data_IF_579449776677
#
_entry.id   IF_579449776677
#
_cell.length_a   1.000
_cell.length_b   1.000
_cell.length_c   1.000
_cell.angle_alpha   90.00
_cell.angle_beta   90.00
_cell.angle_gamma   90.00
#
_symmetry.space_group_name_H-M   'P 1'
#
loop_
_entity.id
_entity.type
_entity.pdbx_description
1 polymer ?
#
# COMPACT_ATOMS: atom_id res chain seq x y z
N UNK A 1 -16.33 2.85 -8.97
CA UNK A 1 -15.31 3.18 -10.31
C UNK A 1 -14.31 2.91 -10.16
N UNK A 2 -13.15 3.28 -8.84
CA UNK A 2 -11.75 3.19 -8.61
C UNK A 2 -11.46 1.82 -8.22
N UNK A 3 -12.30 0.17 -7.46
CA UNK A 3 -12.21 -0.85 -7.26
C UNK A 3 -12.39 -1.79 -8.32
N UNK A 4 -13.24 -0.96 -9.57
CA UNK A 4 -12.97 -1.82 -10.79
C UNK A 4 -11.86 -1.69 -11.43
N UNK A 5 -10.80 -0.79 -11.56
CA UNK A 5 -9.29 -0.32 -12.17
C UNK A 5 -8.79 -1.36 -11.21
N UNK A 6 -8.42 -1.12 -9.78
CA UNK A 6 -7.33 -1.86 -9.14
C UNK A 6 -7.71 -3.46 -9.38
N UNK A 7 -8.99 -4.18 -8.98
CA UNK A 7 -9.72 -5.33 -9.28
C UNK A 7 -9.42 -5.94 -10.90
N UNK A 8 -9.54 -4.56 -11.93
CA UNK A 8 -9.56 -4.95 -13.36
C UNK A 8 -7.82 -5.29 -13.62
N UNK A 9 -7.37 -4.35 -12.68
CA UNK A 9 -5.54 -4.18 -12.70
C UNK A 9 -4.89 -5.35 -12.46
N UNK A 10 -5.42 -5.99 -11.36
CA UNK A 10 -5.21 -7.43 -10.55
C UNK A 10 -5.89 -8.57 -11.63
N UNK A 11 -6.85 -8.62 -11.63
CA UNK A 11 -7.76 -9.65 -13.03
C UNK A 11 -6.31 -9.52 -14.93
N UNK A 12 -6.03 -8.87 -14.97
CA UNK A 12 -5.32 -8.49 -15.55
C UNK A 12 -3.66 -9.08 -15.87
N UNK A 13 -3.15 -8.66 -14.60
CA UNK A 13 -1.86 -9.17 -13.77
C UNK A 13 -2.01 -10.13 -13.17
N UNK A 14 -3.29 -11.37 -13.08
CA UNK A 14 -3.56 -12.20 -12.95
C UNK A 14 -3.54 -13.16 -13.48
N UNK A 15 -4.20 -12.90 -14.75
CA UNK A 15 -4.49 -13.77 -16.35
C UNK A 15 -3.21 -13.99 -17.35
N UNK A 16 -2.23 -12.82 -16.86
CA UNK A 16 -0.64 -12.92 -17.76
C UNK A 16 0.13 -13.87 -16.94
N UNK A 17 -0.08 -13.47 -15.66
CA UNK A 17 0.63 -14.63 -14.76
C UNK A 17 0.55 -15.45 -13.83
N UNK A 18 -0.91 -16.41 -14.04
CA UNK A 18 -0.89 -16.98 -13.34
C UNK A 18 -1.40 -16.70 -11.95
N UNK A 19 -1.68 -15.50 -10.98
CA UNK A 19 -1.05 -15.24 -10.20
C UNK A 19 -2.86 -15.93 -8.73
N UNK A 20 -2.10 -16.85 -8.10
CA UNK A 20 -3.36 -17.79 -7.29
C UNK A 20 -3.78 -17.11 -5.87
N UNK A 21 -2.35 -16.34 -5.54
CA UNK A 21 -1.93 -15.66 -4.36
C UNK A 21 -2.28 -14.00 -4.04
N UNK A 22 -2.65 -13.15 -5.43
CA UNK A 22 -2.34 -12.00 -5.24
C UNK A 22 -3.66 -11.23 -4.73
N UNK A 23 -4.82 -11.97 -5.00
CA UNK A 23 -5.65 -11.63 -4.34
C UNK A 23 -6.57 -11.27 -2.93
N UNK A 24 -5.93 -11.45 -2.15
CA UNK A 24 -5.99 -11.69 -0.75
C UNK A 24 -4.93 -10.61 -0.17
N UNK A 25 -4.36 -9.81 -1.18
CA UNK A 25 -3.49 -8.47 -0.76
C UNK A 25 -4.30 -6.70 -1.73
N UNK A 26 -5.24 -7.79 -2.73
CA UNK A 26 -6.02 -6.58 -3.79
C UNK A 26 -7.31 -6.43 -2.85
N UNK A 27 -7.90 -7.48 -2.54
CA UNK A 27 -9.06 -7.35 -1.62
C UNK A 27 -9.53 -6.58 -0.67
N UNK A 28 -8.34 -6.54 0.51
CA UNK A 28 -8.56 -5.61 1.54
C UNK A 28 -8.29 -3.57 1.07
N UNK A 29 -7.47 -3.79 -0.19
CA UNK A 29 -8.06 -2.67 -0.77
C UNK A 29 -8.94 -1.73 -1.60
N UNK A 30 -9.66 -3.21 -2.23
CA UNK A 30 -11.36 -3.02 -2.85
C UNK A 30 -12.13 -2.69 -1.71
N UNK A 31 -11.92 -3.30 -0.43
CA UNK A 31 -13.19 -3.16 0.84
C UNK A 31 -12.34 -1.65 1.28
N UNK A 32 -11.21 -1.47 1.60
CA UNK A 32 -10.95 0.14 1.91
C UNK A 32 -11.86 1.43 0.78
N UNK A 33 -11.31 0.70 -0.50
CA UNK A 33 -11.68 1.88 -1.39
C UNK A 33 -13.87 1.89 -1.53
N UNK A 34 -13.95 0.99 -1.07
CA UNK A 34 -15.81 0.25 -1.21
C UNK A 34 -16.30 1.50 0.58
N UNK A 35 -15.39 0.94 1.42
CA UNK A 35 -16.21 1.45 2.49
C UNK A 35 -15.53 3.33 2.85
N UNK A 36 -14.46 3.20 2.38
CA UNK A 36 -14.27 5.04 2.11
C UNK A 36 -15.35 5.69 1.42
N UNK A 37 -15.56 4.98 0.40
CA UNK A 37 -16.76 5.61 -0.37
C UNK A 37 -18.30 5.51 -0.11
N UNK A 38 -18.42 4.92 0.94
CA UNK A 38 -19.83 4.73 1.50
C UNK A 38 -19.85 5.41 2.69
N UNK A 39 -19.07 5.92 3.19
CA UNK A 39 -18.25 6.78 4.38
C UNK A 39 -18.37 7.75 4.62
N UNK A 40 -18.13 8.83 3.53
CA UNK A 40 -17.91 10.02 3.53
C UNK A 40 -19.15 10.60 3.35
N UNK A 41 -19.94 11.12 4.12
CA UNK A 41 -20.70 12.13 4.38
C UNK A 41 -20.84 13.05 3.49
N UNK A 42 -22.02 13.27 2.39
CA UNK A 42 -21.57 14.92 1.73
C UNK A 42 -21.57 15.85 2.94
N UNK A 43 -21.22 16.01 4.09
CA UNK A 43 -21.13 16.63 4.89
C UNK A 43 -21.14 18.38 4.96
N UNK A 44 -21.83 19.45 5.67
CA UNK A 44 -21.91 20.56 6.05
C UNK A 44 -20.74 21.45 6.55
N UNK A 45 -19.82 20.71 6.42
CA UNK A 45 -18.36 21.94 6.07
C UNK A 45 -18.25 22.66 4.97
N UNK A 46 -17.36 23.81 5.15
CA UNK A 46 -17.38 25.10 4.26
C UNK A 46 -16.71 24.34 3.06
N UNK A 47 -17.74 24.93 1.84
CA UNK A 47 -16.88 23.79 0.16
C UNK A 47 -15.43 23.58 0.09
N UNK A 48 -14.29 24.46 0.78
CA UNK A 48 -13.31 25.22 0.24
C UNK A 48 -12.58 23.73 1.22
N UNK A 49 -12.88 23.04 2.93
CA UNK A 49 -12.75 21.97 3.60
C UNK A 49 -13.10 21.12 2.62
N UNK A 50 -14.60 20.99 2.73
CA UNK A 50 -15.09 19.89 1.69
C UNK A 50 -14.85 19.17 0.51
N UNK A 51 -13.67 19.94 -0.34
CA UNK A 51 -12.74 19.80 -1.36
C UNK A 51 -11.49 19.25 -0.69
N UNK A 52 -10.89 19.97 -0.17
CA UNK A 52 -9.80 19.65 0.85
C UNK A 52 -9.45 18.46 1.03
N UNK A 53 -10.32 17.63 1.75
CA UNK A 53 -10.91 16.44 2.62
C UNK A 53 -11.33 15.77 1.30
N UNK A 54 -12.26 15.56 0.47
CA UNK A 54 -12.19 14.78 -0.85
C UNK A 54 -10.82 14.57 -1.53
N UNK A 55 -9.90 15.71 -1.62
CA UNK A 55 -8.14 15.42 -2.03
C UNK A 55 -7.56 14.56 -1.55
N UNK A 56 -7.21 15.14 -0.71
CA UNK A 56 -6.29 14.39 0.54
C UNK A 56 -7.56 12.50 0.61
N UNK A 57 -8.58 12.69 0.96
CA UNK A 57 -8.96 10.98 1.02
C UNK A 57 -8.76 10.23 -0.31
N UNK A 58 -8.68 11.00 -1.72
CA UNK A 58 -8.29 10.11 -2.75
C UNK A 58 -7.06 10.09 -3.01
N UNK A 59 -5.86 10.70 -2.55
CA UNK A 59 -4.35 10.85 -2.54
C UNK A 59 -4.35 9.97 -1.91
N UNK A 60 -4.45 9.81 -0.14
CA UNK A 60 -4.74 8.60 0.86
C UNK A 60 -4.78 7.52 0.19
N UNK A 61 -6.39 7.20 -0.27
CA UNK A 61 -6.57 6.14 -1.14
C UNK A 61 -5.83 5.18 -2.32
N UNK A 62 -5.07 6.48 -2.97
CA UNK A 62 -4.42 5.45 -4.41
C UNK A 62 -2.46 5.49 -4.06
N UNK A 63 -2.36 6.41 -2.85
CA UNK A 63 -1.33 6.23 -2.25
C UNK A 63 -0.98 4.52 -1.42
N UNK A 64 -2.19 4.15 -0.58
CA UNK A 64 -2.51 2.82 0.14
C UNK A 64 -2.57 1.76 -0.93
N UNK A 65 -3.82 2.20 -2.21
CA UNK A 65 -3.72 1.15 -3.23
C UNK A 65 -2.26 0.60 -3.79
N UNK A 66 -0.98 1.44 -4.34
CA UNK A 66 -0.10 1.48 -4.64
C UNK A 66 0.80 0.37 -3.67
N UNK A 67 0.73 1.22 -2.27
CA UNK A 67 1.46 0.36 -1.75
C UNK A 67 1.12 -1.07 -1.23
N UNK A 68 -0.14 -1.64 -1.13
CA UNK A 68 -0.72 -2.96 -0.98
C UNK A 68 -0.24 -3.64 -2.43
N UNK A 69 -0.16 -2.98 -3.65
CA UNK A 69 0.39 -4.11 -5.13
C UNK A 69 1.79 -4.34 -4.63
N UNK A 70 2.85 -3.25 -4.30
CA UNK A 70 3.74 -3.46 -4.19
C UNK A 70 4.07 -4.24 -2.91
N UNK A 71 3.29 -4.59 -2.07
CA UNK A 71 2.94 -5.69 -1.01
C UNK A 71 2.91 -6.87 -1.93
N UNK A 72 1.88 -7.08 -2.80
CA UNK A 72 1.93 -8.33 -3.41
C UNK A 72 2.70 -8.45 -3.82
N UNK A 73 3.30 -7.94 -4.66
CA UNK A 73 4.46 -8.36 -5.63
C UNK A 73 5.31 -8.76 -4.22
N UNK A 74 6.16 -8.23 -3.08
CA UNK A 74 6.52 -8.97 -1.85
C UNK A 74 6.16 -9.98 -1.71
N UNK A 75 5.03 -10.12 -1.42
CA UNK A 75 4.43 -11.59 -1.03
C UNK A 75 5.25 -12.81 -2.14
N UNK A 76 4.78 -12.41 -3.67
CA UNK A 76 5.12 -13.22 -4.40
C UNK A 76 6.95 -13.55 -4.52
N UNK A 77 7.28 -12.35 -4.40
CA UNK A 77 9.11 -12.14 -4.37
C UNK A 77 9.50 -13.14 -3.15
N UNK A 78 8.94 -13.03 -2.23
CA UNK A 78 9.24 -13.94 -1.13
C UNK A 78 9.11 -15.36 -1.11
N UNK A 79 7.75 -15.91 -1.95
CA UNK A 79 7.51 -17.27 -2.16
C UNK A 79 8.14 -17.57 -3.02
N UNK A 80 8.73 -16.72 -4.49
CA UNK A 80 9.34 -17.49 -5.76
C UNK A 80 10.48 -17.67 -5.22
N UNK A 81 11.38 -16.69 -3.95
CA UNK A 81 12.60 -17.01 -3.76
C UNK A 81 12.63 -18.52 -3.01
N UNK A 82 11.48 -18.09 -1.88
CA UNK A 82 11.59 -19.97 -1.10
C UNK A 82 11.55 -21.21 -1.76
N UNK A 83 10.69 -21.01 -3.02
CA UNK A 83 10.50 -21.97 -4.37
C UNK A 83 11.99 -22.10 -4.73
N UNK A 84 12.67 -21.19 -5.29
CA UNK A 84 14.08 -21.24 -5.68
C UNK A 84 15.02 -21.79 -5.18
N UNK A 85 15.18 -21.39 -3.18
CA UNK A 85 15.84 -22.54 -2.85
C UNK A 85 15.96 -23.21 -2.22
N UNK A 86 13.98 -24.15 -1.92
CA UNK A 86 13.77 -25.34 -2.27
C UNK A 86 14.40 -26.41 -3.45
N UNK A 87 14.03 -25.68 -4.10
CA UNK A 87 14.17 -26.41 -5.32
C UNK A 87 15.33 -26.78 -6.33
N UNK A 88 16.29 -25.85 -5.57
CA UNK A 88 17.96 -25.59 -5.73
C UNK A 88 18.32 -26.93 -5.49
N UNK A 89 17.85 -27.25 -4.25
CA UNK A 89 18.13 -28.60 -3.43
C UNK A 89 17.96 -30.10 -4.32
N UNK A 90 17.17 -29.81 -5.41
CA UNK A 90 16.54 -30.73 -6.11
C UNK A 90 16.48 -30.93 -7.28
N UNK A 91 17.22 -29.97 -8.11
CA UNK A 91 16.95 -30.27 -9.43
C UNK A 91 17.77 -29.03 -10.57
N UNK A 92 18.80 -29.36 -10.91
CA UNK A 92 20.19 -28.74 -12.11
C UNK A 92 18.37 -28.44 -13.57
N UNK A 93 16.75 -28.16 -12.82
CA UNK A 93 15.58 -28.39 -14.32
C UNK A 93 14.48 -27.29 -14.17
N UNK A 94 15.19 -26.09 -13.40
CA UNK A 94 14.25 -25.19 -14.10
C UNK A 94 14.68 -23.87 -14.26
N UNK A 95 14.23 -23.65 -15.73
CA UNK A 95 14.78 -22.09 -16.60
C UNK A 95 13.56 -21.29 -16.82
N UNK A 96 12.20 -21.98 -16.42
CA UNK A 96 11.30 -21.43 -17.10
C UNK A 96 9.61 -20.81 -16.85
N UNK A 97 9.81 -21.03 -15.38
CA UNK A 97 8.03 -20.39 -14.92
C UNK A 97 7.76 -19.79 -13.58
N UNK A 98 8.99 -18.59 -13.96
CA UNK A 98 8.18 -17.53 -13.02
C UNK A 98 8.61 -15.95 -13.30
N UNK A 99 8.15 -14.99 -13.22
CA UNK A 99 8.02 -13.68 -13.51
C UNK A 99 10.71 -13.44 -12.75
N UNK A 100 11.34 -13.15 -13.46
CA UNK A 100 12.77 -13.03 -12.74
C UNK A 100 12.52 -12.24 -11.26
N UNK A 101 12.99 -12.82 -10.02
CA UNK A 101 13.03 -12.00 -8.71
C UNK A 101 13.45 -10.81 -8.83
N UNK A 102 14.12 -10.14 -9.58
CA UNK A 102 14.67 -8.75 -10.01
C UNK A 102 13.49 -8.12 -10.77
N UNK A 103 12.68 -8.63 -11.72
CA UNK A 103 11.58 -8.10 -12.32
C UNK A 103 10.59 -7.86 -11.10
N UNK A 104 10.42 -8.61 -10.24
CA UNK A 104 9.24 -8.23 -9.49
C UNK A 104 10.00 -7.51 -7.52
N UNK A 105 11.23 -7.68 -7.44
CA UNK A 105 11.98 -6.81 -7.01
C UNK A 105 11.71 -5.08 -7.55
N UNK A 106 12.28 -4.75 -9.12
CA UNK A 106 12.01 -3.77 -9.18
C UNK A 106 10.97 -3.17 -9.96
N UNK A 107 9.76 -3.88 -9.94
CA UNK A 107 8.01 -3.74 -10.16
C UNK A 107 8.23 -2.93 -9.02
N UNK A 108 8.44 -3.79 -7.46
CA UNK A 108 7.99 -3.37 -6.21
C UNK A 108 8.87 -2.08 -5.75
N UNK A 109 9.78 -1.70 -6.65
CA UNK A 109 10.82 -0.56 -5.94
C UNK A 109 9.63 0.80 -6.69
N UNK A 110 9.42 0.54 -7.64
CA UNK A 110 8.86 1.91 -8.97
C UNK A 110 7.12 1.74 -8.64
N UNK A 111 6.82 1.12 -7.92
CA UNK A 111 5.68 1.44 -7.21
C UNK A 111 5.59 1.69 -5.90
N UNK A 112 6.33 2.22 -4.95
CA UNK A 112 6.93 2.68 -4.15
C UNK A 112 7.47 4.04 -4.04
N UNK A 113 8.23 3.67 -5.08
CA UNK A 113 8.71 5.27 -5.74
C UNK A 113 7.22 6.22 -6.23
N UNK A 114 6.49 5.89 -6.71
CA UNK A 114 5.29 6.71 -7.20
C UNK A 114 4.10 6.32 -6.33
N UNK A 115 4.27 5.63 -5.23
CA UNK A 115 3.05 5.45 -3.83
C UNK A 115 3.65 6.61 -2.68
N UNK A 116 5.13 6.94 -2.64
CA UNK A 116 5.54 7.29 -1.43
C UNK A 116 5.38 9.15 -1.90
N UNK A 117 5.62 9.54 -3.30
CA UNK A 117 4.73 10.86 -3.14
C UNK A 117 3.76 11.21 -2.98
N UNK A 118 2.80 10.34 -3.14
CA UNK A 118 1.38 10.55 -3.13
C UNK A 118 0.44 10.23 -2.37
N UNK A 119 1.20 9.30 -1.18
CA UNK A 119 0.68 9.36 0.26
C UNK A 119 1.55 10.55 0.91
N UNK A 120 2.74 11.03 0.55
CA UNK A 120 2.95 12.18 1.52
C UNK A 120 2.80 13.35 1.03
N UNK A 121 1.70 13.69 0.16
CA UNK A 121 1.42 14.64 -0.22
C UNK A 121 -0.31 14.44 0.74
N UNK A 122 -0.52 13.44 0.54
CA UNK A 122 -2.00 12.89 1.41
C UNK A 122 -1.88 13.38 2.52
N UNK A 123 -0.65 12.45 3.38
CA UNK A 123 -0.29 13.13 5.24
C UNK A 123 0.06 14.68 4.99
N UNK A 124 0.44 15.67 4.41
CA UNK A 124 0.87 16.74 4.38
C UNK A 124 -1.23 17.62 4.33
N UNK A 125 -1.70 17.54 3.09
CA UNK A 125 -3.08 17.56 3.06
C UNK A 125 -3.57 17.24 4.42
N UNK A 126 -3.50 16.30 4.83
CA UNK A 126 -4.24 15.90 6.00
C UNK A 126 -4.03 16.39 7.78
N UNK A 127 -3.03 16.44 7.51
CA UNK A 127 -2.38 17.63 8.81
C UNK A 127 -3.14 18.94 8.63
N UNK A 128 -3.10 19.54 7.25
CA UNK A 128 -3.68 20.33 6.90
C UNK A 128 -5.05 21.01 7.41
N UNK A 129 -5.91 19.82 7.63
CA UNK A 129 -7.45 19.88 7.61
C UNK A 129 -7.31 19.71 8.71
N UNK A 130 -6.98 18.77 9.71
CA UNK A 130 -7.20 18.41 11.18
C UNK A 130 -6.89 20.19 11.89
N UNK A 131 -5.62 20.81 11.22
CA UNK A 131 -5.35 21.99 11.92
C UNK A 131 -6.55 23.02 11.67
N UNK A 132 -7.19 22.97 10.54
CA UNK A 132 -8.22 23.74 10.12
C UNK A 132 -9.14 23.67 10.58
N UNK A 133 -10.28 22.16 11.18
CA UNK A 133 -10.87 21.97 12.06
C UNK A 133 -10.33 22.23 13.41
N UNK A 134 -9.69 22.75 14.06
CA UNK A 134 -9.41 22.92 15.07
C UNK A 134 -9.15 21.83 15.79
N UNK A 135 -9.32 20.63 15.38
CA UNK A 135 -8.74 18.95 16.35
C UNK A 135 -7.47 18.93 16.77
N UNK A 136 -7.27 17.94 17.79
CA UNK A 136 -5.97 17.49 18.20
C UNK A 136 -5.46 16.44 16.96
N UNK A 137 -4.01 16.51 17.05
CA UNK A 137 -2.91 15.71 16.89
C UNK A 137 -2.71 14.21 17.32
N UNK A 138 -3.97 13.59 18.49
CA UNK A 138 -3.29 13.39 19.50
C UNK A 138 -4.32 11.67 19.50
N UNK A 139 -4.68 12.03 18.05
CA UNK A 139 -5.67 10.79 17.19
C UNK A 139 -4.42 9.78 17.03
N UNK A 140 -4.75 8.47 17.85
CA UNK A 140 -3.79 7.39 17.26
C UNK A 140 -3.48 7.09 15.56
N UNK A 141 -4.48 7.37 14.97
CA UNK A 141 -4.46 7.22 13.17
C UNK A 141 -3.04 8.16 12.60
N UNK A 142 -3.09 9.29 13.19
CA UNK A 142 -1.68 10.71 12.78
C UNK A 142 -0.36 9.95 13.09
N UNK A 143 -0.34 9.63 14.43
CA UNK A 143 1.22 8.84 14.52
C UNK A 143 1.27 7.75 13.71
N UNK A 144 0.44 6.78 13.64
CA UNK A 144 0.38 5.35 12.90
C UNK A 144 0.81 5.59 11.28
N UNK A 145 -0.03 6.60 10.50
CA UNK A 145 0.04 7.38 9.24
C UNK A 145 1.86 7.89 9.20
N UNK A 146 2.07 8.70 10.03
CA UNK A 146 3.10 9.10 9.93
C UNK A 146 4.12 7.59 10.12
N UNK A 147 4.39 6.76 11.03
CA UNK A 147 4.86 5.55 11.43
C UNK A 147 4.88 4.98 9.50
N UNK A 148 3.85 4.68 9.02
CA UNK A 148 3.60 4.32 8.00
C UNK A 148 4.52 4.91 6.78
N UNK A 149 4.74 6.27 6.63
CA UNK A 149 5.49 6.79 5.78
C UNK A 149 7.14 6.85 6.39
N UNK A 150 7.55 6.50 7.68
CA UNK A 150 8.58 6.13 7.74
C UNK A 150 9.21 5.06 7.12
N UNK A 151 8.37 3.86 7.34
CA UNK A 151 8.57 2.34 6.71
C UNK A 151 8.96 2.75 5.50
N UNK A 152 8.77 3.27 4.12
CA UNK A 152 8.70 3.59 3.06
C UNK A 152 9.79 4.45 3.01
N UNK A 153 9.92 5.51 3.50
CA UNK A 153 11.14 6.64 3.46
C UNK A 153 12.79 5.93 4.02
N UNK A 154 12.55 5.02 5.16
CA UNK A 154 13.32 4.10 5.10
C UNK A 154 13.80 3.51 4.09
N UNK A 155 12.75 2.77 3.52
CA UNK A 155 13.32 1.84 2.50
C UNK A 155 13.74 2.33 1.32
N UNK A 156 12.84 3.48 0.75
CA UNK A 156 13.90 4.10 -0.42
C UNK A 156 15.45 4.68 0.06
N UNK A 157 15.75 5.06 1.14
CA UNK A 157 16.79 5.88 2.09
C UNK A 157 17.74 4.20 1.50
N UNK A 158 17.02 3.09 2.33
CA UNK A 158 17.88 2.33 2.22
C UNK A 158 18.24 1.22 1.56
N UNK A 159 17.41 1.32 0.00
CA UNK A 159 17.65 1.12 -1.84
C UNK A 159 18.83 2.53 -2.05
N UNK A 160 18.67 3.39 -1.60
CA UNK A 160 19.55 4.59 -2.24
C UNK A 160 21.29 4.48 -2.16
N UNK A 161 20.69 4.35 -0.29
CA UNK A 161 22.31 4.62 0.25
C UNK A 161 22.95 3.58 0.69
N UNK A 162 22.03 2.36 0.80
CA UNK A 162 22.48 0.44 1.23
C UNK A 162 22.59 -0.41 0.10
N UNK A 163 21.58 0.39 -0.90
CA UNK A 163 21.63 -1.06 -2.00
C UNK A 163 21.04 -2.11 -2.12
N UNK A 164 19.62 -1.74 -0.47
CA UNK A 164 19.02 -3.21 -0.29
C UNK A 164 18.29 -3.50 -0.90
N UNK A 165 17.93 -4.88 -1.47
CA UNK A 165 17.46 -5.75 -2.71
C UNK A 165 16.94 -6.56 -1.95
N UNK A 166 15.71 -7.22 -2.78
CA UNK A 166 15.45 -8.69 -2.44
C UNK A 166 14.83 -9.07 -1.48
N UNK A 167 15.28 -9.69 -0.78
CA UNK A 167 14.41 -10.33 0.85
C UNK A 167 14.36 -9.56 1.76
N UNK A 168 15.32 -8.46 2.04
CA UNK A 168 15.39 -6.96 2.78
C UNK A 168 14.54 -6.33 2.60
N UNK A 169 14.44 -5.69 1.67
CA UNK A 169 13.62 -4.75 0.92
C UNK A 169 11.56 -5.40 0.79
N UNK A 170 11.58 -6.40 0.56
CA UNK A 170 10.39 -7.08 0.02
C UNK A 170 9.82 -7.04 1.59
N UNK A 171 10.35 -7.47 3.43
CA UNK A 171 10.20 -7.72 4.27
C UNK A 171 9.59 -5.93 4.88
N UNK A 172 9.99 -5.28 4.46
CA UNK A 172 10.69 -3.81 5.05
C UNK A 172 9.19 -3.12 4.32
N UNK A 173 8.87 -3.66 3.30
CA UNK A 173 7.59 -3.15 2.21
C UNK A 173 6.48 -4.02 3.13
N UNK A 174 6.25 -5.26 3.30
CA UNK A 174 5.24 -5.76 4.24
C UNK A 174 4.93 -5.39 5.21
N UNK A 175 6.43 -5.01 6.36
CA UNK A 175 6.71 -4.03 7.36
C UNK A 175 5.60 -2.82 7.42
N UNK A 176 5.83 -2.04 6.47
CA UNK A 176 4.76 -0.72 6.23
C UNK A 176 3.68 -0.81 5.42
N UNK A 177 3.06 -1.50 4.95
CA UNK A 177 1.78 -2.15 4.63
C UNK A 177 0.61 -2.85 5.86
N UNK A 178 1.85 -3.41 6.45
CA UNK A 178 1.30 -3.88 7.87
C UNK A 178 0.98 -2.45 8.93
N UNK A 179 1.76 -1.93 8.81
CA UNK A 179 1.45 -0.07 9.52
C UNK A 179 0.02 0.23 9.00
N UNK A 180 0.20 0.49 7.99
CA UNK A 180 -0.76 1.37 7.05
C UNK A 180 -2.09 0.29 7.39
N UNK A 181 -2.00 -0.93 7.25
CA UNK A 181 -3.44 -1.55 7.74
C UNK A 181 -3.95 -1.32 8.80
N UNK A 182 -3.29 -1.19 10.03
CA UNK A 182 -3.42 -0.80 11.43
C UNK A 182 -3.88 0.28 11.64
N UNK A 183 -3.41 1.33 10.79
CA UNK A 183 -4.41 3.17 10.68
C UNK A 183 -5.92 2.79 9.97
N UNK A 184 -5.78 1.98 9.43
CA UNK A 184 -7.33 1.51 9.08
C UNK A 184 -8.40 0.59 9.71
N UNK A 185 -7.72 -0.14 10.24
CA UNK A 185 -8.50 -1.13 11.38
C UNK A 185 -8.78 0.05 12.45
N UNK A 186 -7.75 0.47 12.73
CA UNK A 186 -7.98 1.39 14.07
C UNK A 186 -9.18 2.56 13.98
N UNK A 187 -8.92 3.05 12.70
CA UNK A 187 -10.40 3.74 11.69
C UNK A 187 -11.22 3.10 12.14
N UNK A 188 -11.12 2.35 11.22
CA UNK A 188 -13.18 1.16 11.32
C UNK A 188 -13.68 1.44 12.95
N UNK A 189 -12.55 0.76 14.04
CA UNK A 189 -13.07 0.22 14.64
C UNK A 189 -13.65 1.57 15.77
N UNK A 190 -13.01 2.21 15.64
CA UNK A 190 -13.15 4.04 16.57
C UNK A 190 -14.64 4.15 15.93
N UNK A 191 -14.77 4.34 14.28
CA UNK A 191 -16.08 4.38 13.69
C UNK A 191 -17.18 3.99 14.41
N UNK A 192 -16.89 2.34 14.34
CA UNK A 192 -17.82 1.42 14.67
C UNK A 192 -18.44 1.67 16.33
N UNK A 193 -17.65 2.36 17.20
CA UNK A 193 -17.89 2.64 18.48
C UNK A 193 -17.83 3.82 18.81
N UNK A 194 -18.41 4.91 18.07
CA UNK A 194 -19.41 6.10 17.94
C UNK A 194 -18.20 7.12 17.69
#
# INVERSE_FOLDING_TARGET
FLSFIVTGGYLLASARYRLTLGGAAVMPVSLVLLVVARLTPAGTAPDELSTLGRIHISLATIGVGVFALASALSVIYLAEERALKRKRFDAVAFKDRGAPLEALDRLTHRLIWVGFPIFTLALVLGAVWVSKLGESLDRPEYPLAAVTWMFYAALLVARQAYGWRGRRAARLTLAGFAAALLVLVIYLVRRMAG
#
